data_IF_900463319813
#
_entry.id   IF_900463319813
#
_cell.length_a   1.000
_cell.length_b   1.000
_cell.length_c   1.000
_cell.angle_alpha   90.00
_cell.angle_beta   90.00
_cell.angle_gamma   90.00
#
_symmetry.space_group_name_H-M   'P 1'
#
loop_
_entity.id
_entity.type
_entity.pdbx_description
1 polymer ?
#
# COMPACT_ATOMS: atom_id res chain seq x y z
N UNK A 1 -10.95 36.55 14.03
CA UNK A 1 -11.59 35.70 13.22
C UNK A 1 -10.12 34.91 12.21
N UNK A 2 -10.47 33.71 13.28
CA UNK A 2 -9.33 33.10 12.11
C UNK A 2 -10.18 32.15 10.79
N UNK A 3 -9.57 32.36 10.08
CA UNK A 3 -10.42 31.63 8.72
C UNK A 3 -10.62 29.86 8.79
N UNK A 4 -11.55 29.32 8.72
CA UNK A 4 -12.09 27.82 9.11
C UNK A 4 -11.40 27.10 7.68
N UNK A 5 -10.76 27.61 6.73
CA UNK A 5 -10.10 26.58 5.93
C UNK A 5 -8.62 26.82 5.78
N UNK A 6 -7.66 27.17 7.03
CA UNK A 6 -6.60 27.04 6.71
C UNK A 6 -6.51 25.64 7.39
N UNK A 7 -6.12 24.40 5.99
CA UNK A 7 -5.79 23.31 6.03
C UNK A 7 -4.24 23.75 6.19
N UNK A 8 -3.30 23.67 6.98
CA UNK A 8 -1.94 23.75 6.90
C UNK A 8 -1.61 22.34 5.95
N UNK A 9 -1.64 22.69 4.74
CA UNK A 9 -1.23 21.67 3.83
C UNK A 9 0.08 21.53 4.36
N UNK A 10 -0.01 20.33 5.08
CA UNK A 10 0.95 19.44 6.05
C UNK A 10 2.31 19.85 4.98
N UNK A 11 2.99 20.39 5.88
CA UNK A 11 4.24 21.21 5.30
C UNK A 11 5.52 20.13 5.39
N UNK A 12 4.95 18.66 5.07
CA UNK A 12 6.18 17.81 5.17
C UNK A 12 7.38 18.19 4.25
N UNK A 13 8.24 18.75 4.82
CA UNK A 13 9.89 19.54 4.71
C UNK A 13 9.99 19.02 2.84
N UNK A 14 9.37 19.91 2.28
CA UNK A 14 10.36 20.10 0.70
C UNK A 14 11.49 20.59 0.68
N UNK A 15 11.97 20.84 1.84
CA UNK A 15 13.57 21.80 2.15
C UNK A 15 14.39 20.80 3.03
N UNK A 16 15.14 19.84 2.84
CA UNK A 16 16.30 18.67 2.90
C UNK A 16 16.21 17.82 2.67
N UNK A 17 16.40 16.88 1.88
CA UNK A 17 17.63 15.90 1.68
C UNK A 17 17.24 15.40 -0.01
N UNK A 18 18.25 16.03 -0.81
CA UNK A 18 18.98 16.22 -1.97
C UNK A 18 18.44 15.44 -2.91
N UNK A 19 19.40 15.72 -4.38
CA UNK A 19 18.94 14.73 -5.15
C UNK A 19 19.78 13.56 -5.19
N UNK A 20 18.57 12.52 -4.15
CA UNK A 20 18.54 11.50 -4.69
C UNK A 20 18.46 10.89 -5.36
N UNK A 21 18.93 10.51 -6.04
CA UNK A 21 19.29 9.29 -7.63
C UNK A 21 18.36 8.33 -7.23
N UNK A 22 17.07 8.39 -8.14
CA UNK A 22 16.10 7.49 -7.74
C UNK A 22 16.76 6.26 -7.27
N UNK A 23 17.03 5.10 -6.77
CA UNK A 23 17.55 4.00 -6.51
C UNK A 23 17.16 3.33 -7.28
N UNK A 24 18.00 2.61 -8.44
CA UNK A 24 17.14 1.73 -9.02
C UNK A 24 16.08 0.42 -7.89
N UNK A 25 15.36 0.13 -8.11
CA UNK A 25 14.25 -0.71 -7.17
C UNK A 25 15.00 -1.76 -7.06
N UNK A 26 15.92 -2.56 -7.54
CA UNK A 26 16.95 -3.49 -7.71
C UNK A 26 17.96 -3.16 -5.91
N UNK A 27 18.03 -1.91 -5.62
CA UNK A 27 18.95 -1.72 -4.20
C UNK A 27 18.22 -1.04 -3.41
N UNK A 28 16.30 -0.77 -3.60
CA UNK A 28 16.27 -0.60 -2.69
C UNK A 28 15.76 -1.37 -1.75
N UNK A 29 15.46 -0.97 -0.11
CA UNK A 29 15.40 -1.73 0.77
C UNK A 29 13.25 -2.02 0.32
N UNK A 30 12.79 -2.78 1.48
CA UNK A 30 11.69 -2.92 1.42
C UNK A 30 10.65 -2.33 2.32
N UNK A 31 11.25 -1.38 2.73
CA UNK A 31 10.60 -0.21 3.37
C UNK A 31 10.81 0.81 2.71
N UNK A 32 11.91 1.39 1.63
CA UNK A 32 11.99 2.28 0.43
C UNK A 32 10.73 2.48 -0.44
N UNK A 33 10.71 0.72 -0.67
CA UNK A 33 10.05 -0.08 -2.07
C UNK A 33 8.48 0.36 -1.50
N UNK A 34 7.79 0.61 -0.09
CA UNK A 34 6.84 0.40 0.25
C UNK A 34 6.43 1.90 0.03
N UNK A 35 7.63 2.66 1.04
CA UNK A 35 7.09 4.65 0.79
C UNK A 35 6.78 4.88 -1.01
N UNK A 36 7.85 4.11 -2.17
CA UNK A 36 7.42 4.22 -3.19
C UNK A 36 6.29 3.97 -3.80
N UNK A 37 5.55 2.70 -2.95
CA UNK A 37 4.25 2.17 -3.00
C UNK A 37 3.69 3.13 -2.92
N UNK A 38 3.23 3.70 -1.61
CA UNK A 38 2.59 4.65 -1.36
C UNK A 38 2.03 6.38 -1.72
N UNK A 39 3.73 6.58 -2.53
CA UNK A 39 3.55 7.96 -3.71
C UNK A 39 2.98 7.95 -4.56
N UNK A 40 2.29 6.50 -5.22
CA UNK A 40 1.58 6.68 -6.45
C UNK A 40 0.23 6.57 -6.14
N UNK A 41 -0.44 6.85 -4.67
CA UNK A 41 -1.80 6.89 -4.33
C UNK A 41 -1.99 8.64 -4.25
N UNK A 42 -3.17 8.85 -4.50
CA UNK A 42 -3.65 10.47 -4.31
C UNK A 42 -3.33 10.71 -2.64
N UNK A 43 -3.79 11.87 -2.11
CA UNK A 43 -3.58 12.18 -0.82
C UNK A 43 -4.26 11.52 0.01
N UNK A 44 -5.93 10.99 -0.11
CA UNK A 44 -7.05 10.54 0.32
C UNK A 44 -6.66 8.73 0.10
N UNK A 45 -5.99 8.58 -0.87
CA UNK A 45 -5.87 6.75 -0.90
C UNK A 45 -4.93 6.56 0.31
N UNK A 46 -3.51 7.71 -0.01
CA UNK A 46 -2.45 7.66 0.80
C UNK A 46 -2.63 7.88 2.74
N UNK A 47 -3.59 8.93 3.30
CA UNK A 47 -4.03 8.80 4.03
C UNK A 47 -4.41 7.21 4.36
N UNK A 48 -5.80 6.31 3.89
CA UNK A 48 -6.15 5.22 4.20
C UNK A 48 -4.82 4.04 4.25
N UNK A 49 -3.89 3.89 3.33
CA UNK A 49 -2.66 3.66 3.61
C UNK A 49 -1.73 3.53 4.56
N UNK A 50 -1.32 5.11 5.12
CA UNK A 50 -0.86 5.18 5.85
C UNK A 50 -1.50 4.53 7.75
N UNK A 51 -2.52 4.18 7.26
CA UNK A 51 -3.66 3.19 8.75
C UNK A 51 -3.36 2.23 8.52
N UNK A 52 -2.57 1.62 7.53
CA UNK A 52 -2.49 -0.21 7.59
C UNK A 52 -1.35 -0.37 7.47
N UNK A 53 -1.11 -1.48 8.48
CA UNK A 53 0.13 -2.53 8.21
C UNK A 53 0.55 -3.02 7.62
N UNK A 54 1.55 -3.10 6.60
CA UNK A 54 1.85 -4.28 5.31
C UNK A 54 3.03 -4.92 5.93
N UNK A 55 2.92 -6.19 5.18
CA UNK A 55 3.67 -7.54 5.53
C UNK A 55 4.04 -8.08 4.21
N UNK A 56 5.41 -8.32 3.91
CA UNK A 56 5.34 -9.28 2.87
C UNK A 56 5.74 -10.56 3.51
N UNK A 57 4.70 -11.46 2.81
CA UNK A 57 4.79 -13.22 2.68
C UNK A 57 5.09 -13.50 1.28
N UNK A 58 6.46 -14.68 1.95
CA UNK A 58 7.30 -15.08 0.46
C UNK A 58 7.00 -16.43 0.81
N UNK A 59 6.05 -17.04 -0.57
CA UNK A 59 6.06 -18.39 -0.64
C UNK A 59 6.90 -19.33 -0.84
N UNK A 60 7.42 -20.57 -0.72
CA UNK A 60 8.38 -21.56 -1.12
C UNK A 60 9.01 -21.34 -2.53
N UNK A 61 7.45 -21.14 -3.05
CA UNK A 61 7.83 -20.87 -4.80
C UNK A 61 8.88 -19.69 -5.18
N UNK A 62 9.31 -18.85 -4.56
CA UNK A 62 9.88 -17.55 -4.88
C UNK A 62 8.55 -16.50 -4.73
N UNK A 63 7.03 -16.70 -4.98
CA UNK A 63 6.31 -16.08 -5.14
C UNK A 63 5.90 -15.30 -3.56
N UNK A 64 6.04 -14.03 -3.54
CA UNK A 64 5.35 -13.22 -2.54
C UNK A 64 4.12 -12.94 -3.08
N UNK A 65 3.47 -12.59 -1.73
CA UNK A 65 2.19 -12.09 -1.52
C UNK A 65 2.42 -10.78 -0.52
N UNK A 66 1.95 -9.27 -1.07
CA UNK A 66 1.94 -8.04 0.04
C UNK A 66 -0.16 -8.16 0.53
N UNK A 67 0.54 -8.58 2.10
CA UNK A 67 -0.21 -8.34 2.67
C UNK A 67 -0.62 -6.78 3.30
N UNK A 68 -1.90 -6.68 3.29
CA UNK A 68 -2.09 -4.91 3.70
C UNK A 68 -3.12 -5.31 4.81
N UNK A 69 -3.24 -5.03 6.17
CA UNK A 69 -3.82 -4.99 7.24
C UNK A 69 -4.43 -3.67 7.43
N UNK A 70 -5.75 -3.70 7.30
CA UNK A 70 -7.00 -2.67 6.94
C UNK A 70 -7.15 -2.27 8.56
N UNK A 71 -7.26 -1.19 9.22
CA UNK A 71 -8.14 -0.87 10.47
C UNK A 71 -9.36 -1.73 10.52
N UNK A 72 -9.64 -1.24 9.39
CA UNK A 72 -11.11 -1.75 10.00
C UNK A 72 -11.99 -2.15 8.12
N UNK A 73 -13.15 -2.42 7.98
CA UNK A 73 -14.00 -2.33 7.06
C UNK A 73 -14.18 -1.70 5.82
N UNK A 74 -14.14 -0.20 6.06
CA UNK A 74 -14.82 0.56 5.69
C UNK A 74 -13.38 0.47 4.84
N UNK A 75 -12.14 0.94 5.16
CA UNK A 75 -10.83 0.79 4.85
C UNK A 75 -10.73 0.41 3.80
N UNK A 76 -10.75 -1.46 3.90
CA UNK A 76 -10.88 -2.51 3.36
C UNK A 76 -11.66 -2.24 1.82
N UNK A 77 -13.17 -1.80 2.16
CA UNK A 77 -13.90 -2.28 0.75
C UNK A 77 -13.40 -0.56 -0.15
N UNK A 78 -12.93 0.87 0.51
CA UNK A 78 -12.28 1.52 -0.51
C UNK A 78 -11.39 1.13 -1.23
N UNK A 79 -10.07 0.47 -0.65
CA UNK A 79 -9.18 -0.23 -1.46
C UNK A 79 -9.57 -1.24 -2.01
N UNK A 80 -9.98 -2.36 -1.96
CA UNK A 80 -10.72 -3.26 -2.99
C UNK A 80 -11.19 -2.53 -4.21
N UNK A 81 -12.10 -1.33 -4.01
CA UNK A 81 -12.34 -0.46 -5.07
C UNK A 81 -11.26 -0.34 -6.18
N UNK A 82 -9.75 0.00 -5.13
CA UNK A 82 -8.75 0.67 -5.86
C UNK A 82 -7.89 -0.80 -6.36
N UNK A 83 -8.12 -1.61 -6.28
CA UNK A 83 -7.51 -3.10 -6.68
C UNK A 83 -6.53 -2.66 -7.66
N UNK A 84 -7.10 -2.56 -8.84
CA UNK A 84 -6.42 -2.27 -9.97
C UNK A 84 -5.10 -1.82 -10.01
N UNK A 85 -5.30 -0.09 -9.21
CA UNK A 85 -3.90 0.64 -9.10
C UNK A 85 -3.00 0.00 -7.91
N UNK A 86 -3.80 -0.47 -6.67
CA UNK A 86 -2.98 -1.59 -6.05
C UNK A 86 -1.97 -2.37 -6.74
N UNK A 87 -3.32 -3.27 -7.87
CA UNK A 87 -1.58 -4.48 -8.37
C UNK A 87 -0.33 -3.96 -9.71
N UNK A 88 -1.12 -2.88 -10.21
CA UNK A 88 -0.15 -2.10 -11.61
C UNK A 88 0.92 -1.44 -10.41
N UNK A 89 1.11 -0.65 -9.39
CA UNK A 89 2.12 -0.23 -8.63
C UNK A 89 3.03 -1.41 -7.76
N UNK A 90 2.01 -2.34 -7.66
CA UNK A 90 3.02 -3.70 -6.82
C UNK A 90 3.87 -3.99 -7.69
N UNK A 91 4.09 -4.47 -9.33
CA UNK A 91 4.09 -4.43 -10.03
C UNK A 91 5.33 -3.77 -10.74
N UNK A 92 5.56 -2.56 -10.16
CA UNK A 92 6.35 -1.83 -10.37
C UNK A 92 7.43 -1.65 -9.39
N UNK A 93 7.08 -1.66 -8.19
CA UNK A 93 7.88 -2.10 -6.76
C UNK A 93 8.80 -3.28 -6.39
N UNK A 94 7.42 -4.31 -7.12
CA UNK A 94 8.23 -5.54 -6.69
C UNK A 94 7.64 -6.85 -8.12
N UNK A 95 8.86 -7.69 -8.78
CA UNK A 95 8.54 -8.37 -9.98
C UNK A 95 8.51 -9.50 -9.01
N UNK A 96 8.49 -10.17 -7.91
CA UNK A 96 8.40 -11.38 -6.97
C UNK A 96 6.93 -11.36 -6.31
N UNK A 97 6.67 -10.59 -6.58
CA UNK A 97 5.03 -10.08 -5.28
C UNK A 97 4.27 -10.12 -6.41
N UNK A 98 3.15 -11.53 -6.65
CA UNK A 98 2.09 -11.46 -7.66
C UNK A 98 0.81 -11.51 -7.26
N UNK A 99 0.17 -11.45 -5.52
CA UNK A 99 -0.76 -11.52 -5.12
C UNK A 99 -0.37 -10.46 -4.11
N UNK A 100 -2.10 -9.96 -3.66
CA UNK A 100 -1.85 -8.54 -2.63
C UNK A 100 -3.15 -9.32 -1.86
N UNK A 101 -3.01 -8.97 -0.68
CA UNK A 101 -3.77 -9.54 0.60
C UNK A 101 -4.48 -8.34 1.01
N UNK A 102 -6.05 -8.23 1.01
CA UNK A 102 -6.54 -6.48 2.17
C UNK A 102 -7.37 -7.49 3.35
N UNK A 103 -6.44 -7.17 4.29
CA UNK A 103 -6.79 -8.26 5.60
C UNK A 103 -7.93 -7.03 6.73
N UNK A 104 -8.73 -7.79 7.34
CA UNK A 104 -9.02 -6.91 8.71
C UNK A 104 -9.62 -7.90 9.47
N UNK A 105 -9.24 -7.30 11.08
CA UNK A 105 -9.41 -8.25 12.28
C UNK A 105 -10.56 -8.02 12.67
N UNK A 106 -11.59 -9.36 12.47
CA UNK A 106 -13.12 -8.59 13.43
C UNK A 106 -13.07 -9.76 13.89
N UNK A 107 -13.75 -9.65 15.31
CA UNK A 107 -13.93 -10.96 16.33
C UNK A 107 -12.77 -11.42 16.83
N UNK A 108 -11.61 -11.19 16.36
CA UNK A 108 -10.61 -11.87 16.60
C UNK A 108 -9.71 -12.70 15.44
N UNK A 109 -10.49 -13.12 14.65
CA UNK A 109 -10.10 -13.31 13.48
C UNK A 109 -9.68 -12.29 12.44
N UNK A 110 -8.72 -13.26 11.71
CA UNK A 110 -8.27 -12.38 10.54
C UNK A 110 -8.75 -12.47 9.37
N UNK A 111 -9.35 -11.70 8.87
CA UNK A 111 -10.11 -11.80 7.44
C UNK A 111 -9.62 -11.76 6.34
N UNK A 112 -9.08 -12.13 5.58
CA UNK A 112 -8.05 -11.67 4.42
C UNK A 112 -8.77 -11.79 3.10
N UNK A 113 -8.60 -11.08 2.19
CA UNK A 113 -9.32 -11.44 0.53
C UNK A 113 -8.04 -11.10 -0.46
N UNK A 114 -8.04 -11.93 -0.76
CA UNK A 114 -6.78 -11.86 -1.69
C UNK A 114 -6.59 -11.60 -2.80
N UNK A 115 -6.24 -11.09 -3.77
CA UNK A 115 -6.43 -10.83 -5.19
C UNK A 115 -4.91 -11.33 -6.17
N UNK A 116 -5.14 -11.69 -7.25
CA UNK A 116 -4.35 -11.86 -8.46
C UNK A 116 -3.72 -10.37 -9.30
N UNK A 117 -2.81 -10.96 -9.79
CA UNK A 117 -2.32 -9.84 -10.71
C UNK A 117 -2.85 -9.21 -11.76
N UNK A 118 -4.08 -9.91 -11.78
CA UNK A 118 -5.46 -8.94 -12.71
C UNK A 118 -6.64 -8.24 -11.68
N UNK A 119 -6.41 -8.08 -10.72
CA UNK A 119 -7.56 -7.80 -9.19
C UNK A 119 -8.43 -8.62 -9.71
N UNK A 120 -9.01 -9.89 -9.63
CA UNK A 120 -9.51 -10.80 -9.45
C UNK A 120 -9.30 -11.68 -8.31
N UNK A 121 -10.79 -11.80 -7.70
CA UNK A 121 -10.45 -12.17 -5.89
C UNK A 121 -10.27 -13.65 -6.11
N UNK A 122 -9.40 -14.24 -5.43
CA UNK A 122 -8.58 -15.32 -5.42
C UNK A 122 -9.75 -16.49 -4.56
N UNK A 123 -11.40 -16.61 -5.06
CA UNK A 123 -12.12 -17.71 -3.52
C UNK A 123 -10.87 -18.89 -4.04
N UNK A 124 -10.85 -19.21 -2.70
CA UNK A 124 -10.23 -20.51 -2.35
C UNK A 124 -11.01 -21.48 -1.86
#
# INVERSE_FOLDING_TARGET
MIDPYDFEDDDFDLENEDLFEIKPISQMTEGEKLQRFKRFFDSSSRAMLQDCLFRLVVREDGLGTLEILCPNEVVRQRLSKKKRKITNNINTCWSHIRWFSLCVQQDGELHCQTFTRNGNLVTR
#
